data_IF_471374431442
#
_entry.id   IF_471374431442
#
_cell.length_a   1.000
_cell.length_b   1.000
_cell.length_c   1.000
_cell.angle_alpha   90.00
_cell.angle_beta   90.00
_cell.angle_gamma   90.00
#
_symmetry.space_group_name_H-M   'P 1'
#
loop_
_entity.id
_entity.type
_entity.pdbx_description
1 polymer ?
#
# COMPACT_ATOMS: atom_id res chain seq x y z
N UNK A 1 -8.88 8.77 7.06
CA UNK A 1 -8.23 8.57 5.74
C UNK A 1 -8.44 8.25 4.69
N UNK A 2 -7.88 9.00 3.72
CA UNK A 2 -8.59 8.54 2.42
C UNK A 2 -7.21 7.19 2.01
N UNK A 3 -8.26 6.93 0.74
CA UNK A 3 -7.53 5.71 0.22
C UNK A 3 -6.34 5.89 -0.59
N UNK A 4 -5.86 6.85 -0.64
CA UNK A 4 -4.57 7.18 -1.26
C UNK A 4 -3.55 7.10 -0.49
N UNK A 5 -3.54 7.86 0.79
CA UNK A 5 -3.25 8.06 1.86
C UNK A 5 -2.75 6.40 2.80
N UNK A 6 -3.40 5.40 2.67
CA UNK A 6 -3.19 4.38 2.97
C UNK A 6 -2.21 3.62 2.84
N UNK A 7 -1.51 3.64 1.34
CA UNK A 7 -0.63 2.75 0.37
C UNK A 7 0.83 4.12 0.90
N UNK A 8 0.57 5.02 1.04
CA UNK A 8 1.27 5.98 1.38
C UNK A 8 2.21 5.82 2.88
N UNK A 9 1.12 5.42 3.94
CA UNK A 9 1.29 5.40 5.27
C UNK A 9 2.05 3.79 5.47
N UNK A 10 1.79 3.08 4.84
CA UNK A 10 1.80 1.34 4.59
C UNK A 10 3.53 1.48 3.91
N UNK A 11 3.68 1.80 3.44
CA UNK A 11 4.51 2.27 2.26
C UNK A 11 5.79 2.89 3.39
N UNK A 12 5.49 3.64 3.69
CA UNK A 12 6.74 4.68 4.76
C UNK A 12 7.09 4.04 5.82
N UNK A 13 5.81 3.21 6.48
CA UNK A 13 6.60 2.45 7.60
C UNK A 13 7.10 0.52 7.16
N UNK A 14 6.79 0.31 6.04
CA UNK A 14 7.57 -1.05 5.66
C UNK A 14 8.97 -0.30 5.33
N UNK A 15 9.08 1.05 4.64
CA UNK A 15 10.77 1.50 4.12
C UNK A 15 11.60 1.98 5.66
N UNK A 16 10.29 2.28 7.16
CA UNK A 16 11.47 2.36 8.15
C UNK A 16 11.78 1.08 8.55
N UNK A 17 10.81 0.06 8.38
CA UNK A 17 11.51 -1.44 8.83
C UNK A 17 12.62 -1.96 8.44
N UNK A 18 12.66 -1.68 6.58
CA UNK A 18 13.39 -2.17 6.30
C UNK A 18 14.96 -1.49 6.61
N UNK A 19 14.89 -0.05 6.70
CA UNK A 19 16.30 0.59 7.86
C UNK A 19 16.27 0.00 8.44
N UNK A 20 15.61 -0.32 9.70
CA UNK A 20 15.33 0.17 11.09
C UNK A 20 16.33 -1.90 10.78
N UNK A 21 15.96 -2.49 9.95
CA UNK A 21 16.28 -4.20 10.22
C UNK A 21 18.30 -4.11 9.69
N UNK A 22 18.33 -3.07 8.33
CA UNK A 22 19.27 -2.66 7.91
C UNK A 22 20.79 -2.40 9.10
N UNK A 23 20.16 -1.37 10.08
CA UNK A 23 21.17 -0.84 11.65
C UNK A 23 20.58 -1.68 12.48
N UNK A 24 20.50 -3.10 11.84
CA UNK A 24 20.42 -4.11 13.27
C UNK A 24 19.43 -4.03 14.55
N UNK A 25 18.13 -3.67 13.66
CA UNK A 25 17.19 -3.36 14.75
C UNK A 25 16.18 -4.86 14.33
N UNK A 26 15.50 -5.56 15.04
CA UNK A 26 14.73 -6.42 15.15
C UNK A 26 13.51 -6.06 14.94
N UNK A 27 12.53 -6.18 15.86
CA UNK A 27 11.19 -6.24 15.75
C UNK A 27 10.89 -4.69 15.87
N UNK A 28 10.07 -3.86 15.12
CA UNK A 28 9.51 -2.40 14.93
C UNK A 28 7.99 -2.67 15.48
N UNK A 29 8.22 -1.82 16.66
CA UNK A 29 6.71 -1.48 17.61
C UNK A 29 5.82 -0.53 16.60
N UNK A 30 4.63 -0.31 17.15
CA UNK A 30 3.54 0.32 16.36
C UNK A 30 4.12 1.55 17.02
N UNK A 31 4.16 2.59 18.20
CA UNK A 31 4.93 2.95 18.09
C UNK A 31 6.15 3.71 17.80
N UNK A 32 6.69 3.18 17.55
CA UNK A 32 8.11 3.44 16.97
C UNK A 32 7.90 4.19 15.63
N UNK A 33 7.19 3.39 14.87
CA UNK A 33 6.68 3.30 13.55
C UNK A 33 5.38 4.52 13.39
N UNK A 34 4.93 4.22 13.73
CA UNK A 34 4.19 5.79 14.15
C UNK A 34 5.03 7.26 14.42
N UNK A 35 5.93 7.00 15.13
CA UNK A 35 6.62 8.23 15.54
C UNK A 35 7.57 8.27 14.03
N UNK A 36 7.57 7.69 13.57
CA UNK A 36 8.05 8.14 12.01
C UNK A 36 7.34 8.75 11.06
N UNK A 37 5.92 7.87 11.27
CA UNK A 37 4.90 8.20 10.34
C UNK A 37 4.37 9.56 10.74
N UNK A 38 4.18 10.24 11.77
CA UNK A 38 3.72 11.14 12.50
C UNK A 38 1.72 10.52 12.44
N UNK A 39 1.74 9.38 12.65
CA UNK A 39 0.24 8.91 12.99
C UNK A 39 0.10 8.63 14.17
N UNK A 40 -1.24 8.28 14.61
CA UNK A 40 -1.49 7.84 15.90
C UNK A 40 -1.45 5.93 15.41
N UNK A 41 -0.71 4.97 16.49
CA UNK A 41 -0.30 4.03 16.88
C UNK A 41 -1.17 2.85 16.49
N UNK A 42 -2.85 2.83 16.49
CA UNK A 42 -3.71 2.59 16.26
C UNK A 42 -3.90 2.27 14.64
N UNK A 43 -3.89 3.45 13.96
CA UNK A 43 -3.90 3.55 12.58
C UNK A 43 -2.56 2.42 11.91
N UNK A 44 -1.63 2.47 12.61
CA UNK A 44 -0.27 1.38 12.25
C UNK A 44 -0.66 0.16 12.88
N UNK A 45 -1.47 0.02 13.73
CA UNK A 45 -1.27 -1.43 14.22
C UNK A 45 -2.54 -1.96 12.93
N UNK A 46 -3.47 -1.31 12.71
CA UNK A 46 -4.35 -1.89 11.19
C UNK A 46 -3.78 -1.93 9.96
N UNK A 47 -3.02 -1.32 9.86
CA UNK A 47 -2.21 -1.39 8.25
C UNK A 47 -1.23 -2.57 8.31
N UNK A 48 -0.39 -2.48 9.73
CA UNK A 48 0.31 -3.98 10.06
C UNK A 48 -0.40 -5.47 9.92
N UNK A 49 -1.40 -5.22 10.70
CA UNK A 49 -2.30 -6.81 10.42
C UNK A 49 -2.76 -6.76 9.26
N UNK A 50 -3.08 -6.54 8.42
CA UNK A 50 -3.48 -6.25 7.49
C UNK A 50 -2.12 -6.87 6.30
N UNK A 51 -0.94 -6.10 6.39
CA UNK A 51 0.21 -7.10 5.89
C UNK A 51 0.69 -8.21 5.96
N UNK A 52 0.54 -8.02 7.49
CA UNK A 52 0.43 -9.67 8.36
C UNK A 52 -0.48 -10.79 7.35
N UNK A 53 -1.39 -10.59 7.15
CA UNK A 53 -2.19 -11.48 6.62
C UNK A 53 -2.06 -11.94 5.33
N UNK A 54 -1.40 -10.88 4.52
CA UNK A 54 -0.79 -10.98 3.24
C UNK A 54 0.63 -11.18 2.95
N UNK A 55 1.50 -11.87 4.30
CA UNK A 55 2.56 -12.33 4.52
C UNK A 55 3.73 -11.52 4.32
N UNK A 56 3.35 -10.51 3.91
CA UNK A 56 4.53 -9.05 3.44
C UNK A 56 5.64 -8.74 4.78
N UNK A 57 5.05 -9.26 6.04
CA UNK A 57 5.65 -9.11 7.66
C UNK A 57 5.06 -10.46 8.24
N UNK A 58 5.93 -10.37 9.18
CA UNK A 58 5.94 -11.53 10.44
C UNK A 58 5.66 -10.43 11.36
N UNK A 59 5.12 -10.81 12.60
CA UNK A 59 3.93 -10.32 13.92
C UNK A 59 5.34 -11.18 15.18
N UNK A 60 5.68 -10.75 15.75
CA UNK A 60 6.04 -11.36 17.43
C UNK A 60 5.42 -11.04 18.38
N UNK A 61 4.66 -11.71 19.17
CA UNK A 61 4.09 -11.69 20.07
C UNK A 61 5.23 -11.85 21.58
N UNK A 62 4.85 -11.13 22.88
CA UNK A 62 4.94 -11.15 23.76
C UNK A 62 6.01 -10.16 24.44
N UNK A 63 7.27 -10.22 24.84
CA UNK A 63 8.36 -9.84 25.12
C UNK A 63 9.23 -9.54 23.39
N UNK A 64 9.77 -8.13 23.69
CA UNK A 64 10.11 -8.11 22.38
C UNK A 64 9.43 -7.64 21.27
N UNK A 65 7.59 -7.56 21.64
CA UNK A 65 6.70 -7.91 20.51
C UNK A 65 7.05 -6.52 19.31
N UNK A 66 6.64 -6.99 18.03
CA UNK A 66 6.43 -5.68 16.94
C UNK A 66 6.63 -6.97 15.45
N UNK A 67 6.79 -6.35 14.45
CA UNK A 67 7.06 -6.40 13.58
C UNK A 67 7.99 -6.59 12.61
N UNK A 68 8.43 -7.23 11.76
CA UNK A 68 9.68 -7.43 10.72
C UNK A 68 9.40 -7.67 9.49
N UNK A 69 10.23 -7.51 8.34
CA UNK A 69 9.72 -7.33 7.15
C UNK A 69 9.76 -9.06 6.31
N UNK A 70 8.69 -10.15 6.04
CA UNK A 70 9.03 -11.32 6.28
C UNK A 70 9.54 -11.70 4.37
N UNK A 71 9.85 -10.46 3.88
CA UNK A 71 10.88 -11.02 2.56
C UNK A 71 11.70 -9.75 2.23
N UNK A 72 12.74 -9.91 1.63
CA UNK A 72 13.84 -8.73 1.12
C UNK A 72 12.89 -7.42 0.94
N UNK A 73 13.74 -6.34 1.57
CA UNK A 73 12.58 -4.97 0.19
C UNK A 73 12.61 -5.41 -0.89
N UNK A 74 13.40 -5.78 -1.31
CA UNK A 74 13.84 -6.09 -3.20
C UNK A 74 12.96 -7.23 -4.00
N UNK A 75 12.10 -7.78 -2.91
CA UNK A 75 11.33 -8.69 -2.91
C UNK A 75 9.54 -8.19 -2.78
N UNK A 76 9.40 -7.10 -2.87
CA UNK A 76 8.02 -6.43 -2.17
C UNK A 76 7.81 -5.30 -3.16
N UNK A 77 7.02 -5.45 -4.23
CA UNK A 77 6.88 -4.50 -5.20
C UNK A 77 5.50 -3.47 -4.22
N UNK A 78 5.53 -1.89 -4.72
CA UNK A 78 4.53 -1.69 -4.19
C UNK A 78 2.76 -1.96 -4.15
N UNK A 79 3.14 -2.89 -5.58
CA UNK A 79 1.65 -3.53 -5.74
C UNK A 79 1.35 -4.34 -4.99
N UNK A 80 2.50 -5.24 -4.59
CA UNK A 80 2.07 -6.05 -3.11
C UNK A 80 1.41 -5.46 -2.39
N UNK A 81 1.86 -4.51 -1.76
CA UNK A 81 1.05 -3.20 -0.72
C UNK A 81 0.05 -3.15 -1.03
N UNK A 82 -0.38 -2.33 -2.05
CA UNK A 82 -1.61 -2.07 -2.88
C UNK A 82 -2.77 -3.18 -2.43
N UNK A 83 -1.95 -4.37 -3.15
CA UNK A 83 -3.29 -5.89 -2.78
C UNK A 83 -3.33 -5.72 -1.21
N UNK A 84 -2.19 -6.04 -0.61
CA UNK A 84 -2.54 -5.91 1.07
C UNK A 84 -3.05 -5.25 1.68
N UNK A 85 -3.56 -3.96 1.70
CA UNK A 85 -4.56 -3.05 1.89
C UNK A 85 -6.21 -3.31 1.51
N UNK A 86 -6.41 -4.32 0.33
CA UNK A 86 -7.60 -4.27 0.14
C UNK A 86 -7.99 -3.43 -1.29
N UNK A 87 -6.81 -3.40 -2.31
CA UNK A 87 -6.80 -2.86 -3.79
C UNK A 87 -7.88 -2.65 -4.24
N UNK A 88 -8.63 -1.53 -4.86
CA UNK A 88 -9.36 -1.02 -4.64
C UNK A 88 -9.59 -0.15 -6.45
N UNK A 89 -10.54 -0.64 -7.25
CA UNK A 89 -10.77 0.14 -8.85
C UNK A 89 -10.48 1.78 -8.74
N UNK A 90 -9.27 2.01 -9.69
CA UNK A 90 -9.27 3.74 -9.75
C UNK A 90 -10.80 4.44 -9.92
N UNK A 91 -11.37 4.04 -10.54
CA UNK A 91 -12.84 4.93 -10.93
C UNK A 91 -14.35 3.37 -10.88
N UNK A 92 -14.83 3.71 -10.58
CA UNK A 92 -16.24 3.11 -10.66
C UNK A 92 -17.29 3.44 -11.56
N UNK A 93 -18.00 2.54 -12.16
CA UNK A 93 -19.11 2.97 -12.87
C UNK A 93 -20.40 3.38 -12.00
N UNK A 94 -21.00 4.16 -12.18
CA UNK A 94 -22.31 4.91 -11.81
C UNK A 94 -23.82 3.85 -11.43
N UNK A 95 -23.84 3.49 -10.06
CA UNK A 95 -24.70 2.61 -9.64
C UNK A 95 -26.30 2.57 -9.96
N UNK A 96 -26.62 3.46 -10.43
CA UNK A 96 -27.98 3.70 -10.61
C UNK A 96 -28.14 3.42 -11.92
N UNK A 97 -29.15 2.84 -12.51
CA UNK A 97 -29.72 1.99 -13.95
C UNK A 97 -29.75 3.71 -14.70
N UNK A 98 -28.96 3.55 -16.01
CA UNK A 98 -29.61 4.65 -16.62
C UNK A 98 -30.52 4.62 -17.41
N UNK A 99 -30.77 5.85 -18.06
CA UNK A 99 -32.43 5.84 -18.91
C UNK A 99 -32.41 5.01 -20.06
N UNK A 100 -33.18 4.44 -20.12
CA UNK A 100 -33.16 3.44 -21.34
C UNK A 100 -33.65 3.93 -22.24
N UNK A 101 -34.26 5.22 -22.59
CA UNK A 101 -34.95 6.25 -23.49
C UNK A 101 -33.41 6.72 -24.03
N UNK A 102 -32.38 6.99 -23.20
CA UNK A 102 -31.22 8.04 -24.17
C UNK A 102 -30.34 7.10 -24.67
N UNK A 103 -29.65 7.60 -25.83
CA UNK A 103 -28.53 6.35 -26.62
C UNK A 103 -27.15 6.76 -25.54
N UNK A 104 -26.89 7.52 -25.30
CA UNK A 104 -25.78 8.24 -24.42
C UNK A 104 -25.80 7.31 -23.07
N UNK A 105 -26.96 7.16 -22.51
CA UNK A 105 -27.39 6.62 -21.09
C UNK A 105 -26.85 4.82 -21.26
N UNK A 106 -27.72 4.29 -22.47
CA UNK A 106 -27.70 2.77 -22.91
C UNK A 106 -26.20 2.76 -22.98
N UNK A 107 -25.17 3.29 -24.12
CA UNK A 107 -23.74 3.16 -24.13
C UNK A 107 -22.78 3.76 -23.07
N UNK A 108 -22.74 3.71 -22.47
CA UNK A 108 -21.70 5.16 -21.61
C UNK A 108 -21.01 4.00 -20.51
N UNK A 109 -22.00 2.92 -20.00
CA UNK A 109 -21.21 1.66 -19.26
C UNK A 109 -20.48 1.32 -20.09
N UNK A 110 -20.62 0.34 -21.25
CA UNK A 110 -19.82 -0.08 -21.87
C UNK A 110 -18.64 0.45 -22.96
N UNK A 111 -18.72 1.68 -22.86
CA UNK A 111 -18.16 2.48 -23.78
C UNK A 111 -17.03 3.02 -22.44
N UNK A 112 -17.16 2.74 -21.09
CA UNK A 112 -16.15 3.55 -20.27
C UNK A 112 -15.24 2.26 -19.84
N UNK A 113 -16.29 1.00 -19.39
CA UNK A 113 -15.64 -0.21 -18.69
C UNK A 113 -14.00 -0.23 -19.52
N UNK A 114 -13.97 -0.26 -20.65
CA UNK A 114 -12.48 -0.71 -21.26
C UNK A 114 -11.26 0.32 -20.99
N UNK A 115 -11.62 1.56 -20.49
CA UNK A 115 -11.28 2.62 -20.36
C UNK A 115 -10.86 2.41 -18.99
N UNK A 116 -11.71 1.90 -17.97
CA UNK A 116 -11.48 2.09 -16.72
C UNK A 116 -10.52 0.35 -16.26
N UNK A 117 -10.63 -0.58 -17.15
CA UNK A 117 -9.72 -1.29 -17.37
C UNK A 117 -8.42 -1.37 -17.62
N UNK A 118 -8.13 -0.28 -18.72
CA UNK A 118 -6.80 0.06 -18.99
C UNK A 118 -6.37 1.44 -18.14
N UNK A 119 -6.96 1.65 -17.56
CA UNK A 119 -6.30 2.68 -16.10
C UNK A 119 -5.85 1.91 -14.78
N UNK A 120 -7.07 1.17 -14.50
CA UNK A 120 -6.37 -0.22 -13.87
C UNK A 120 -4.79 -1.02 -13.67
N UNK A 121 -4.79 -1.24 -15.13
CA UNK A 121 -3.92 -1.95 -15.53
C UNK A 121 -2.50 -1.07 -15.60
N UNK A 122 -2.73 -0.15 -15.81
CA UNK A 122 -1.40 1.10 -15.73
C UNK A 122 -0.90 1.06 -14.24
N UNK A 123 -1.85 1.46 -13.53
CA UNK A 123 -1.60 1.73 -12.30
C UNK A 123 -1.16 0.23 -11.43
N UNK A 124 -1.64 -0.45 -12.21
CA UNK A 124 -0.89 -2.20 -11.43
C UNK A 124 0.95 -2.13 -12.09
N UNK A 125 1.12 -2.11 -13.31
CA UNK A 125 2.17 -2.45 -14.13
C UNK A 125 3.38 -1.18 -13.32
N UNK A 126 2.65 0.28 -13.19
CA UNK A 126 3.96 1.03 -12.42
C UNK A 126 4.07 0.68 -10.84
N UNK A 127 2.97 0.72 -10.07
CA UNK A 127 3.39 -0.17 -8.39
C UNK A 127 4.29 -1.67 -8.93
N UNK A 128 3.77 -2.73 -9.86
CA UNK A 128 4.33 -3.31 -9.89
C UNK A 128 5.71 -3.68 -10.36
N UNK A 129 6.14 -2.15 -11.17
CA UNK A 129 7.79 -1.79 -11.36
C UNK A 129 8.37 -1.36 -10.05
N UNK A 130 7.99 -0.78 -8.84
CA UNK A 130 8.54 -0.20 -8.17
C UNK A 130 8.53 -0.73 -6.89
N UNK A 131 9.42 -1.53 -6.03
CA UNK A 131 10.27 -1.65 -5.15
C UNK A 131 10.57 -0.92 -3.78
N UNK A 132 10.25 -1.80 -2.77
CA UNK A 132 10.44 -0.99 -1.35
C UNK A 132 11.77 -0.37 -1.22
N UNK A 133 12.83 -1.30 -1.64
CA UNK A 133 14.38 -0.68 -1.35
C UNK A 133 14.49 0.12 -2.59
N UNK A 134 13.76 0.12 -3.91
CA UNK A 134 13.66 1.53 -4.51
C UNK A 134 13.32 2.79 -3.60
N UNK A 135 11.90 2.75 -3.31
CA UNK A 135 11.45 3.45 -2.41
C UNK A 135 12.35 3.97 -1.09
N UNK A 136 13.32 3.04 -0.62
CA UNK A 136 13.83 3.94 0.48
C UNK A 136 15.42 4.15 -0.16
N UNK A 137 16.21 3.43 -0.70
CA UNK A 137 16.70 4.38 -1.61
C UNK A 137 16.72 5.50 -1.92
N UNK A 138 15.54 5.97 -2.74
CA UNK A 138 15.44 7.12 -3.02
C UNK A 138 14.77 7.86 -2.02
N UNK A 139 14.36 7.84 -1.17
CA UNK A 139 13.96 8.07 0.56
C UNK A 139 15.24 9.30 1.04
N UNK A 140 16.36 7.81 1.09
CA UNK A 140 17.52 7.99 1.78
C UNK A 140 18.29 9.19 0.56
N UNK A 141 18.40 9.15 -0.39
CA UNK A 141 19.13 10.10 -1.54
C UNK A 141 18.77 11.39 -0.96
N UNK A 142 17.39 11.78 -1.27
CA UNK A 142 16.79 13.16 -0.79
C UNK A 142 16.95 13.63 0.55
N UNK A 143 16.71 12.36 1.68
CA UNK A 143 17.39 13.30 2.66
C UNK A 143 18.73 13.46 3.03
N UNK A 144 19.83 13.31 2.08
CA UNK A 144 20.75 13.18 2.63
C UNK A 144 21.37 12.32 3.73
N UNK A 145 21.12 11.22 3.70
CA UNK A 145 21.03 10.02 4.61
C UNK A 145 21.97 8.61 4.22
#
# INVERSE_FOLDING_TARGET
MSANSKLTIATHALAWMALNERLGGKFATSEQIAKSVATNPVVIRRLMSEMAKSGLIETQRGPGAGWRLARAPEDISLWDVNEALGAEAAFALHRNEPSESCPVARGIRPALTPVYARVDDAIRRELAGTRLADVLRDTLTVSGA
#
